data_IF_582043928919
#
_entry.id   IF_582043928919
#
_cell.length_a   1.000
_cell.length_b   1.000
_cell.length_c   1.000
_cell.angle_alpha   90.00
_cell.angle_beta   90.00
_cell.angle_gamma   90.00
#
_symmetry.space_group_name_H-M   'P 1'
#
loop_
_entity.id
_entity.type
_entity.pdbx_description
1 polymer ?
#
# COMPACT_ATOMS: atom_id res chain seq x y z
N UNK A 1 -25.15 -26.46 13.42
CA UNK A 1 -25.97 -24.99 13.10
C UNK A 1 -26.58 -24.61 14.55
N UNK A 2 -25.72 -23.78 15.33
CA UNK A 2 -25.77 -22.94 16.27
C UNK A 2 -25.13 -21.87 16.67
N UNK A 3 -25.71 -20.33 16.03
CA UNK A 3 -25.72 -19.30 17.03
C UNK A 3 -24.16 -18.66 16.60
N UNK A 4 -24.04 -18.18 15.39
CA UNK A 4 -23.51 -16.36 15.34
C UNK A 4 -24.35 -15.46 15.31
N UNK A 5 -24.05 -14.75 16.43
CA UNK A 5 -25.09 -13.34 16.90
C UNK A 5 -25.19 -12.89 18.17
N UNK A 6 -23.68 -12.47 18.78
CA UNK A 6 -23.49 -12.12 20.06
C UNK A 6 -22.28 -11.32 20.13
N UNK A 7 -21.82 -10.88 19.04
CA UNK A 7 -20.37 -9.64 19.40
C UNK A 7 -20.28 -8.20 19.23
N UNK A 8 -21.83 -7.65 19.14
CA UNK A 8 -21.91 -6.41 18.56
C UNK A 8 -22.63 -6.01 20.00
N UNK A 9 -22.14 -4.67 20.60
CA UNK A 9 -22.53 -4.24 21.68
C UNK A 9 -21.71 -4.85 22.94
N UNK A 10 -20.24 -4.02 22.89
CA UNK A 10 -20.80 -2.86 24.45
C UNK A 10 -19.63 -2.54 24.15
N UNK A 11 -19.58 -1.08 24.81
CA UNK A 11 -18.83 -0.01 25.39
C UNK A 11 -18.19 0.78 24.57
N UNK A 12 -18.79 2.11 24.03
CA UNK A 12 -18.51 3.60 23.82
C UNK A 12 -18.72 3.97 25.42
N UNK A 13 -17.63 4.56 25.31
CA UNK A 13 -17.56 6.00 26.27
C UNK A 13 -16.35 6.29 26.70
N UNK A 14 -16.50 7.43 26.47
CA UNK A 14 -15.34 8.71 25.76
C UNK A 14 -14.57 9.44 27.18
N UNK A 15 -13.22 10.01 26.72
CA UNK A 15 -12.74 11.59 27.02
C UNK A 15 -11.13 11.43 27.43
N UNK A 16 -10.43 12.01 26.65
CA UNK A 16 -9.70 13.23 26.22
C UNK A 16 -9.06 14.10 27.07
N UNK A 17 -7.64 13.46 27.33
CA UNK A 17 -6.98 15.13 27.49
C UNK A 17 -5.22 14.98 27.42
N UNK A 18 -4.40 15.13 26.92
CA UNK A 18 -3.48 15.49 26.99
C UNK A 18 -2.25 14.27 26.78
N UNK A 19 -1.48 14.68 25.69
CA UNK A 19 0.10 13.90 25.90
C UNK A 19 0.68 14.21 24.21
N UNK A 20 1.23 15.79 23.82
CA UNK A 20 1.74 15.91 22.70
C UNK A 20 3.16 15.21 22.60
N UNK A 21 3.24 14.08 22.03
CA UNK A 21 4.60 13.89 21.62
C UNK A 21 4.83 13.35 20.06
N UNK A 22 5.30 14.15 18.95
CA UNK A 22 5.73 13.83 18.06
C UNK A 22 7.08 12.85 17.36
N UNK A 23 6.64 11.53 17.69
CA UNK A 23 7.84 10.69 17.43
C UNK A 23 7.85 10.74 15.54
N UNK A 24 8.43 11.24 15.20
CA UNK A 24 9.07 11.02 13.63
C UNK A 24 9.67 9.92 13.18
N UNK A 25 8.20 10.02 12.17
CA UNK A 25 8.66 8.93 11.26
C UNK A 25 10.22 8.87 10.45
N UNK A 26 11.09 8.58 11.01
CA UNK A 26 11.98 8.17 10.14
C UNK A 26 12.04 7.14 9.02
N UNK A 27 11.52 7.82 7.55
CA UNK A 27 11.92 7.51 6.57
C UNK A 27 12.81 7.20 5.79
N UNK A 28 13.68 5.78 6.42
CA UNK A 28 14.80 5.58 5.93
C UNK A 28 14.98 6.00 4.23
N UNK A 29 15.16 7.27 4.36
CA UNK A 29 15.40 8.28 2.63
C UNK A 29 16.25 7.07 1.94
N UNK A 30 16.36 6.19 0.87
CA UNK A 30 17.10 5.84 0.16
C UNK A 30 17.91 6.76 -0.83
N UNK A 31 18.92 7.37 -0.51
CA UNK A 31 19.26 8.43 -1.38
C UNK A 31 19.76 8.17 -2.79
N UNK A 32 18.67 7.91 -3.37
CA UNK A 32 19.15 7.94 -5.00
C UNK A 32 19.91 9.16 -5.48
N UNK A 33 20.82 8.43 -5.86
CA UNK A 33 21.83 9.97 -6.31
C UNK A 33 21.65 10.42 -7.73
N UNK A 34 21.88 11.82 -7.25
CA UNK A 34 21.27 13.13 -8.09
C UNK A 34 21.56 13.24 -9.47
N UNK A 35 22.08 12.29 -10.37
CA UNK A 35 22.56 12.05 -11.50
C UNK A 35 21.30 12.02 -12.60
N UNK A 36 20.48 12.93 -13.31
CA UNK A 36 19.65 12.71 -14.59
C UNK A 36 18.18 12.55 -13.98
N UNK A 37 17.53 13.34 -13.81
CA UNK A 37 16.63 13.66 -14.01
C UNK A 37 16.09 14.06 -15.29
N UNK A 38 15.84 13.03 -15.94
CA UNK A 38 15.54 12.83 -17.36
C UNK A 38 14.03 13.66 -17.14
N UNK A 39 13.28 14.43 -17.57
CA UNK A 39 12.22 15.75 -17.49
C UNK A 39 11.17 15.08 -17.64
N UNK A 40 10.55 14.64 -17.09
CA UNK A 40 9.22 13.30 -17.14
C UNK A 40 8.91 13.05 -15.77
N UNK A 41 9.86 12.90 -14.90
CA UNK A 41 9.62 12.60 -13.64
C UNK A 41 9.36 13.97 -12.38
N UNK A 42 8.15 13.43 -11.38
CA UNK A 42 8.25 14.54 -10.16
C UNK A 42 9.04 14.94 -9.17
N UNK A 43 9.01 15.83 -8.95
CA UNK A 43 9.51 16.62 -8.07
C UNK A 43 9.34 15.92 -6.60
N UNK A 44 8.07 15.49 -6.51
CA UNK A 44 7.08 14.83 -5.23
C UNK A 44 7.59 13.83 -5.28
N UNK A 45 7.78 12.81 -4.42
CA UNK A 45 8.11 11.21 -4.31
C UNK A 45 6.85 10.86 -3.71
N UNK A 46 6.00 9.63 -3.35
CA UNK A 46 4.94 9.04 -2.99
C UNK A 46 5.47 8.77 -0.96
N UNK A 47 4.19 9.65 -0.58
CA UNK A 47 4.27 9.06 0.87
C UNK A 47 4.74 10.77 1.65
N UNK A 48 5.25 11.34 0.41
CA UNK A 48 5.67 13.06 1.15
C UNK A 48 4.46 13.66 1.37
N UNK A 49 4.15 14.60 2.48
CA UNK A 49 3.12 14.96 3.27
C UNK A 49 2.44 16.19 1.91
N UNK A 50 1.82 16.30 2.18
CA UNK A 50 0.98 17.50 0.94
C UNK A 50 -0.59 17.87 1.89
N UNK A 51 -0.12 19.26 1.56
CA UNK A 51 -1.56 20.86 2.07
C UNK A 51 -2.76 20.23 0.60
N UNK A 52 -4.26 20.48 1.22
CA UNK A 52 -4.88 20.98 0.46
C UNK A 52 -4.92 21.61 -0.20
N UNK A 53 -4.45 22.93 -0.32
CA UNK A 53 -3.76 24.31 -0.47
C UNK A 53 -2.51 24.08 -1.88
N UNK A 54 -1.51 22.84 -1.56
CA UNK A 54 -0.68 22.89 -2.49
C UNK A 54 -1.37 21.54 -3.35
N UNK A 55 -1.99 20.76 -3.02
CA UNK A 55 -2.81 19.99 -4.11
C UNK A 55 -3.43 20.81 -5.36
N UNK A 56 -4.13 21.66 -4.59
CA UNK A 56 -5.13 22.40 -5.45
C UNK A 56 -3.89 23.61 -6.66
N UNK A 57 -3.44 24.02 -6.12
CA UNK A 57 -2.32 24.79 -6.45
C UNK A 57 -1.57 23.81 -7.68
N UNK A 58 -1.07 22.72 -7.56
CA UNK A 58 -0.49 21.68 -8.79
C UNK A 58 -1.43 21.57 -9.80
N UNK A 59 -2.73 21.23 -9.21
CA UNK A 59 -4.22 21.35 -10.01
C UNK A 59 -4.52 22.11 -11.23
N UNK A 60 -3.98 23.86 -10.57
CA UNK A 60 -4.18 24.62 -11.21
C UNK A 60 -3.00 24.56 -12.81
N UNK A 61 -2.00 24.76 -12.16
CA UNK A 61 -0.85 24.15 -13.53
C UNK A 61 -0.85 23.44 -13.98
N UNK A 62 -2.02 22.06 -13.43
CA UNK A 62 -1.63 21.40 -14.74
C UNK A 62 -2.25 21.13 -15.54
N UNK A 63 -2.61 22.32 -16.40
CA UNK A 63 -2.94 23.00 -17.55
C UNK A 63 -2.22 23.19 -18.31
N UNK A 64 -1.41 23.64 -17.70
CA UNK A 64 -0.07 23.97 -18.33
C UNK A 64 1.16 23.84 -18.66
N UNK A 65 1.03 22.64 -17.35
CA UNK A 65 2.27 21.46 -17.07
C UNK A 65 1.93 20.44 -16.35
N UNK A 66 2.08 19.20 -17.75
CA UNK A 66 1.90 17.86 -17.04
C UNK A 66 2.60 17.40 -16.07
N UNK A 67 3.76 18.11 -15.87
CA UNK A 67 4.28 17.82 -14.75
C UNK A 67 3.66 18.19 -13.39
N UNK A 68 3.09 19.19 -13.40
CA UNK A 68 2.39 19.43 -12.20
C UNK A 68 1.03 18.65 -11.66
N UNK A 69 0.21 18.29 -13.26
CA UNK A 69 -0.32 16.61 -12.93
C UNK A 69 -0.03 15.39 -12.41
N UNK A 70 1.36 15.08 -12.58
CA UNK A 70 2.04 14.45 -11.36
C UNK A 70 2.40 14.34 -10.40
N UNK A 71 2.64 15.63 -9.90
CA UNK A 71 2.58 16.40 -8.62
C UNK A 71 1.52 16.58 -7.73
N UNK A 72 -0.21 16.92 -8.25
CA UNK A 72 -0.94 16.94 -7.89
C UNK A 72 -1.35 15.14 -7.59
N UNK A 73 -1.19 14.24 -8.72
CA UNK A 73 -1.52 13.21 -8.25
C UNK A 73 -0.53 12.62 -7.12
N UNK A 74 0.43 12.74 -6.85
CA UNK A 74 1.04 12.19 -5.50
C UNK A 74 0.23 13.18 -4.10
N UNK A 75 0.05 14.34 -4.20
CA UNK A 75 -0.62 15.26 -3.36
C UNK A 75 -1.86 14.31 -2.90
N UNK A 76 -2.68 14.36 -4.09
CA UNK A 76 -3.80 13.78 -3.42
C UNK A 76 -3.73 12.24 -3.31
N UNK A 77 -2.79 11.40 -3.53
CA UNK A 77 -2.32 10.26 -3.14
C UNK A 77 -2.37 10.21 -1.17
N UNK A 78 -1.53 11.12 -1.03
CA UNK A 78 -1.53 11.79 0.54
C UNK A 78 -2.79 11.68 1.01
N UNK A 79 -3.17 12.96 0.47
CA UNK A 79 -4.68 13.57 1.30
C UNK A 79 -5.81 12.62 1.26
N UNK A 80 -5.75 11.33 0.26
CA UNK A 80 -6.90 10.08 -0.18
C UNK A 80 -6.70 9.53 0.96
N UNK A 81 -5.28 9.27 1.52
CA UNK A 81 -4.93 7.79 2.59
C UNK A 81 -5.09 8.97 3.75
N UNK A 82 -5.15 10.47 4.13
CA UNK A 82 -5.12 10.63 5.75
C UNK A 82 -6.83 11.43 5.75
N UNK A 83 -7.33 11.62 4.79
CA UNK A 83 -8.90 11.66 4.96
C UNK A 83 -9.54 11.12 5.99
N UNK A 84 -10.20 12.07 7.07
CA UNK A 84 -11.13 11.54 8.08
C UNK A 84 -11.85 11.34 8.05
N UNK A 85 -12.44 11.31 6.76
CA UNK A 85 -14.13 9.96 6.50
C UNK A 85 -14.06 9.85 4.86
N UNK A 86 -14.93 8.68 5.50
CA UNK A 86 -14.60 8.29 3.45
C UNK A 86 -15.11 9.43 2.42
N UNK A 87 -15.78 10.54 2.59
CA UNK A 87 -16.16 11.05 1.80
C UNK A 87 -15.22 12.08 1.13
N UNK A 88 -14.49 12.14 1.87
CA UNK A 88 -13.45 13.14 1.89
C UNK A 88 -11.93 12.51 1.12
N UNK A 89 -11.91 10.95 1.39
CA UNK A 89 -11.15 10.05 1.28
C UNK A 89 -11.31 9.74 -0.57
N UNK A 90 -13.06 9.27 -0.57
CA UNK A 90 -13.30 9.30 -2.07
C UNK A 90 -13.01 10.74 -3.21
N UNK A 91 -13.26 11.75 -2.66
CA UNK A 91 -13.48 12.68 -3.27
C UNK A 91 -11.68 12.97 -3.88
N UNK A 92 -11.06 13.07 -2.59
CA UNK A 92 -9.35 13.28 -3.39
C UNK A 92 -8.77 12.01 -4.02
N UNK A 93 -9.22 10.72 -3.83
CA UNK A 93 -8.84 9.48 -4.95
C UNK A 93 -9.18 9.89 -6.00
N UNK A 94 -10.40 10.33 -6.51
CA UNK A 94 -11.29 10.68 -7.37
C UNK A 94 -10.51 11.79 -8.19
N UNK A 95 -10.16 12.65 -7.61
CA UNK A 95 -9.41 14.11 -8.10
C UNK A 95 -7.68 13.53 -8.55
N UNK A 96 -7.20 13.03 -7.86
CA UNK A 96 -5.53 12.49 -8.06
C UNK A 96 -6.08 11.17 -9.48
N UNK A 97 -6.91 10.61 -9.19
CA UNK A 97 -6.96 9.71 -10.49
C UNK A 97 -6.95 10.36 -11.74
N UNK A 98 -7.82 11.58 -11.85
CA UNK A 98 -7.98 12.75 -13.13
C UNK A 98 -6.33 13.31 -12.90
N UNK A 99 -6.00 13.62 -12.22
CA UNK A 99 -4.77 14.49 -12.30
C UNK A 99 -3.37 13.11 -12.95
N UNK A 100 -3.65 12.09 -12.42
CA UNK A 100 -2.54 10.67 -12.94
C UNK A 100 -3.23 10.69 -14.15
N UNK A 101 -4.34 10.56 -14.74
CA UNK A 101 -4.57 10.21 -16.34
C UNK A 101 -4.21 11.54 -16.88
N UNK A 102 -4.72 12.42 -16.70
CA UNK A 102 -3.92 13.77 -17.66
C UNK A 102 -2.02 13.95 -17.58
N UNK A 103 -2.05 13.18 -16.50
CA UNK A 103 -0.11 13.15 -17.07
C UNK A 103 0.48 12.14 -17.71
N UNK A 104 -0.27 10.74 -17.62
CA UNK A 104 -0.55 9.64 -18.09
C UNK A 104 -0.34 9.82 -19.38
N UNK A 105 -1.45 10.44 -20.06
CA UNK A 105 -2.09 11.50 -21.37
C UNK A 105 -0.56 12.31 -22.25
N UNK A 106 -0.29 13.09 -21.18
CA UNK A 106 0.99 13.39 -21.68
C UNK A 106 2.39 12.42 -21.73
N UNK A 107 2.81 11.64 -20.65
CA UNK A 107 3.70 10.66 -20.95
C UNK A 107 3.32 9.58 -20.61
N UNK A 108 3.39 9.17 -21.57
CA UNK A 108 2.70 7.40 -21.84
C UNK A 108 3.61 6.53 -21.22
N UNK A 109 4.74 6.46 -21.10
CA UNK A 109 6.09 5.59 -20.90
C UNK A 109 6.35 6.07 -18.93
N UNK A 110 5.61 7.06 -18.69
CA UNK A 110 6.14 7.87 -17.35
C UNK A 110 5.92 6.05 -16.02
N UNK A 111 6.06 5.25 -15.69
CA UNK A 111 6.30 4.58 -14.94
C UNK A 111 5.30 4.95 -13.75
N UNK A 112 6.00 6.20 -12.59
CA UNK A 112 5.27 6.63 -11.79
C UNK A 112 3.50 7.34 -11.81
N UNK A 113 3.34 7.98 -13.29
CA UNK A 113 1.82 8.17 -13.30
C UNK A 113 0.84 6.83 -13.66
N UNK A 114 1.56 5.72 -14.35
CA UNK A 114 0.76 4.19 -14.63
C UNK A 114 0.74 3.86 -12.83
N UNK A 115 1.95 4.04 -12.32
CA UNK A 115 1.63 3.97 -10.47
C UNK A 115 0.38 4.21 -9.51
N UNK A 116 0.71 5.51 -9.64
CA UNK A 116 -0.72 7.06 -9.09
C UNK A 116 -1.97 6.30 -9.87
N UNK A 117 -1.65 6.37 -11.20
CA UNK A 117 -3.06 5.90 -11.92
C UNK A 117 -3.84 4.68 -11.08
N UNK A 118 -2.93 3.86 -11.03
CA UNK A 118 -3.32 2.58 -10.42
C UNK A 118 -3.74 2.66 -9.02
N UNK A 119 -2.89 3.35 -7.83
CA UNK A 119 -2.91 3.64 -6.49
C UNK A 119 -4.23 4.19 -6.67
N UNK A 120 -4.41 5.00 -7.36
CA UNK A 120 -5.54 6.44 -7.09
C UNK A 120 -7.09 5.78 -7.00
N UNK A 121 -6.84 4.63 -8.23
CA UNK A 121 -7.97 4.38 -8.53
C UNK A 121 -8.09 2.97 -7.44
N UNK A 122 -7.27 2.14 -7.02
CA UNK A 122 -7.47 1.67 -5.59
C UNK A 122 -8.31 2.31 -4.42
N UNK A 123 -7.89 3.19 -4.38
CA UNK A 123 -8.03 4.29 -3.18
C UNK A 123 -9.96 4.47 -3.66
N UNK A 124 -10.03 4.97 -4.70
CA UNK A 124 -11.40 5.03 -5.40
C UNK A 124 -12.07 3.85 -5.10
N UNK A 125 -11.78 2.75 -5.25
CA UNK A 125 -12.52 1.69 -5.07
C UNK A 125 -12.79 1.45 -3.57
N UNK A 126 -12.01 1.20 -2.83
CA UNK A 126 -12.24 0.83 -1.51
C UNK A 126 -13.02 2.11 -0.80
N UNK A 127 -13.00 3.53 -0.98
CA UNK A 127 -14.06 4.37 -0.76
C UNK A 127 -15.41 4.20 -1.56
N UNK A 128 -15.46 3.45 -2.61
CA UNK A 128 -16.85 3.60 -3.22
C UNK A 128 -17.34 2.16 -3.70
N UNK A 129 -17.85 1.42 -3.10
CA UNK A 129 -18.45 0.13 -3.02
C UNK A 129 -18.93 -0.42 -4.43
N UNK A 130 -19.89 0.38 -4.67
CA UNK A 130 -20.57 0.45 -5.94
C UNK A 130 -20.07 0.29 -7.15
N UNK A 131 -18.37 0.75 -7.57
CA UNK A 131 -17.60 1.13 -8.16
C UNK A 131 -16.43 -0.08 -8.25
N UNK A 132 -16.51 -0.68 -7.13
CA UNK A 132 -14.88 -1.54 -6.58
C UNK A 132 -14.86 -2.38 -7.65
N UNK A 133 -15.45 -3.32 -7.63
CA UNK A 133 -15.59 -3.76 -8.84
C UNK A 133 -15.43 -4.15 -10.22
N UNK A 134 -15.82 -2.85 -10.76
CA UNK A 134 -15.89 -2.06 -11.89
C UNK A 134 -14.52 -1.36 -12.28
N UNK A 135 -13.28 -1.07 -11.39
CA UNK A 135 -12.38 -0.37 -11.18
C UNK A 135 -10.95 -1.57 -10.96
N UNK A 136 -11.27 -2.74 -10.50
CA UNK A 136 -10.26 -3.99 -10.93
C UNK A 136 -9.08 -3.80 -11.91
N UNK A 137 -10.06 -3.83 -13.42
CA UNK A 137 -9.15 -3.87 -14.70
C UNK A 137 -8.82 -2.77 -14.76
N UNK A 138 -8.98 -1.72 -14.61
CA UNK A 138 -7.60 -0.38 -14.42
C UNK A 138 -7.07 -0.39 -12.91
N UNK A 139 -6.99 -1.05 -11.94
CA UNK A 139 -6.10 -1.10 -11.08
C UNK A 139 -4.96 -1.77 -11.72
N UNK A 140 -5.42 -3.18 -12.09
CA UNK A 140 -4.44 -4.73 -12.32
C UNK A 140 -3.93 -3.93 -13.41
N UNK A 141 -4.35 -3.31 -14.71
CA UNK A 141 -3.60 -2.83 -15.73
C UNK A 141 -2.51 -2.00 -15.62
N UNK A 142 -3.08 -0.92 -15.09
CA UNK A 142 -2.01 0.27 -15.14
C UNK A 142 -0.99 -0.50 -13.77
N UNK A 143 -0.99 -1.17 -12.67
CA UNK A 143 -0.45 -1.50 -11.64
C UNK A 143 1.16 -2.56 -12.81
N UNK A 144 0.28 -3.32 -13.77
CA UNK A 144 1.03 -4.57 -14.33
C UNK A 144 1.99 -3.49 -15.58
N UNK A 145 2.02 -2.49 -15.80
CA UNK A 145 2.36 -1.43 -16.93
C UNK A 145 3.67 -0.61 -16.10
N UNK A 146 2.94 -0.30 -15.01
CA UNK A 146 3.95 0.73 -13.84
C UNK A 146 5.01 -0.41 -13.61
N UNK A 147 4.97 -1.98 -13.30
CA UNK A 147 5.63 -2.77 -12.89
C UNK A 147 6.78 -3.00 -13.95
N UNK A 148 5.98 -3.41 -15.13
CA UNK A 148 7.05 -3.32 -16.31
C UNK A 148 7.79 -2.44 -17.08
N UNK A 149 7.63 -0.74 -16.40
CA UNK A 149 8.28 0.14 -17.17
C UNK A 149 9.70 0.19 -15.50
N UNK A 150 9.02 0.44 -14.12
CA UNK A 150 9.89 0.43 -13.21
C UNK A 150 9.18 -0.25 -12.35
N UNK A 151 10.06 -1.27 -12.31
CA UNK A 151 9.52 -2.10 -10.51
C UNK A 151 10.18 -1.64 -9.58
N UNK A 152 10.75 -0.62 -9.62
CA UNK A 152 11.43 -0.06 -8.13
C UNK A 152 10.37 1.04 -8.04
N UNK A 153 9.59 1.48 -7.71
CA UNK A 153 8.96 2.73 -7.53
C UNK A 153 8.31 2.30 -6.50
N UNK A 154 8.17 3.33 -5.19
CA UNK A 154 7.75 2.65 -4.19
C UNK A 154 8.00 1.17 -3.32
N UNK A 155 9.03 1.37 -3.50
CA UNK A 155 9.40 0.12 -2.71
C UNK A 155 8.86 -1.32 -3.43
N UNK A 156 9.07 -1.27 -4.69
CA UNK A 156 8.37 -2.38 -5.09
C UNK A 156 6.99 -2.15 -5.07
N UNK A 157 5.76 -1.25 -5.22
CA UNK A 157 4.76 -1.11 -4.90
C UNK A 157 3.45 -1.17 -5.68
N UNK A 158 4.27 -1.34 -7.23
CA UNK A 158 3.47 -1.85 -8.53
C UNK A 158 3.14 -3.24 -7.69
N UNK A 159 4.28 -3.98 -7.79
CA UNK A 159 3.87 -5.60 -7.24
C UNK A 159 3.48 -5.80 -6.18
N UNK A 160 3.52 -4.71 -5.21
CA UNK A 160 2.67 -5.04 -3.57
C UNK A 160 1.22 -4.90 -3.94
N UNK A 161 0.62 -3.75 -4.72
CA UNK A 161 -0.57 -3.61 -5.33
C UNK A 161 -1.38 -4.80 -5.64
N UNK A 162 -0.61 -5.08 -7.11
CA UNK A 162 -1.25 -6.37 -7.56
C UNK A 162 -1.28 -7.66 -6.43
N UNK A 163 0.05 -7.57 -5.47
CA UNK A 163 -0.39 -9.00 -4.81
C UNK A 163 -1.69 -8.61 -3.55
N UNK A 164 -1.90 -7.12 -3.30
CA UNK A 164 -3.51 -7.05 -2.91
C UNK A 164 -4.10 -7.44 -3.54
N UNK A 165 -4.39 -6.79 -4.90
CA UNK A 165 -5.53 -7.11 -5.68
C UNK A 165 -5.87 -8.05 -6.10
N UNK A 166 -5.01 -9.32 -5.81
CA UNK A 166 -5.21 -10.44 -6.26
C UNK A 166 -5.37 -11.41 -5.27
N UNK A 167 -4.82 -10.81 -3.93
CA UNK A 167 -5.53 -11.33 -2.66
C UNK A 167 -6.99 -11.09 -2.39
N UNK A 168 -7.51 -9.78 -2.38
CA UNK A 168 -8.63 -9.65 -1.78
C UNK A 168 -10.06 -9.22 -2.84
N UNK A 169 -9.70 -8.93 -4.28
CA UNK A 169 -10.47 -9.17 -5.35
C UNK A 169 -11.43 -10.86 -5.46
N UNK A 170 -12.58 -11.07 -5.78
CA UNK A 170 -13.41 -12.31 -5.50
C UNK A 170 -12.87 -12.92 -6.85
N UNK A 171 -12.78 -14.08 -6.51
CA UNK A 171 -12.07 -15.01 -7.81
C UNK A 171 -12.79 -15.39 -8.93
N UNK A 172 -12.30 -16.08 -9.87
CA UNK A 172 -13.07 -16.44 -10.96
C UNK A 172 -14.38 -17.06 -10.96
N UNK A 173 -15.33 -16.84 -11.42
CA UNK A 173 -15.55 -15.66 -12.88
C UNK A 173 -15.77 -14.37 -12.74
N UNK A 174 -15.94 -14.09 -10.92
CA UNK A 174 -16.44 -12.59 -10.88
C UNK A 174 -15.43 -11.33 -10.67
N UNK A 175 -14.04 -12.10 -10.94
CA UNK A 175 -12.85 -11.06 -10.64
C UNK A 175 -11.82 -11.67 -10.60
N UNK A 176 -10.63 -11.08 -10.56
CA UNK A 176 -9.17 -11.38 -10.88
C UNK A 176 -8.58 -12.16 -9.26
N UNK A 177 -9.27 -12.45 -8.48
CA UNK A 177 -8.64 -13.00 -6.97
C UNK A 177 -8.02 -14.31 -7.81
N UNK A 178 -6.88 -14.76 -7.07
CA UNK A 178 -5.95 -15.62 -6.81
C UNK A 178 -5.33 -15.41 -6.01
N UNK A 179 -4.53 -16.90 -4.88
CA UNK A 179 -3.66 -16.15 -3.66
C UNK A 179 -2.40 -16.74 -4.69
N UNK A 180 -2.18 -17.40 -5.22
CA UNK A 180 -0.76 -18.11 -5.77
C UNK A 180 -0.23 -16.90 -6.60
N UNK A 181 -1.46 -16.29 -7.40
CA UNK A 181 -0.50 -14.96 -7.91
C UNK A 181 -0.42 -14.07 -7.01
N UNK A 182 -1.14 -13.62 -5.96
CA UNK A 182 -0.89 -12.94 -4.94
C UNK A 182 0.26 -13.18 -4.05
N UNK A 183 0.88 -14.16 -3.79
CA UNK A 183 1.98 -14.72 -2.96
C UNK A 183 3.05 -14.47 -4.44
N UNK A 184 3.02 -14.45 -5.70
CA UNK A 184 4.05 -14.43 -7.00
C UNK A 184 4.45 -13.00 -6.61
N UNK A 185 3.37 -11.66 -6.84
CA UNK A 185 3.39 -10.54 -6.78
C UNK A 185 4.51 -10.13 -4.90
N UNK A 186 3.79 -10.19 -4.33
CA UNK A 186 4.40 -9.89 -2.56
C UNK A 186 6.07 -10.50 -2.68
N UNK A 187 6.07 -11.87 -3.23
CA UNK A 187 7.71 -11.96 -3.51
C UNK A 187 8.68 -11.62 -4.04
N UNK A 188 7.63 -10.73 -5.19
CA UNK A 188 8.84 -9.67 -6.52
C UNK A 188 8.85 -8.83 -5.68
N UNK A 189 7.61 -8.10 -4.83
CA UNK A 189 7.95 -6.86 -3.66
C UNK A 189 9.02 -6.87 -2.56
N UNK A 190 9.07 -7.87 -2.18
CA UNK A 190 10.02 -8.58 -1.07
C UNK A 190 11.49 -8.44 -1.61
N UNK A 191 11.91 -9.25 -2.86
CA UNK A 191 12.80 -9.15 -3.51
C UNK A 191 13.40 -8.27 -3.80
N UNK A 192 12.30 -7.51 -4.23
CA UNK A 192 12.87 -5.91 -4.77
C UNK A 192 13.20 -4.89 -3.88
N UNK A 193 12.78 -4.57 -2.53
CA UNK A 193 12.72 -3.63 -1.16
C UNK A 193 12.44 -4.99 -0.07
N UNK A 194 13.48 -5.60 0.56
CA UNK A 194 13.73 -6.88 1.58
C UNK A 194 13.27 -5.91 2.72
N UNK A 195 13.72 -5.12 3.20
CA UNK A 195 13.66 -3.80 4.48
C UNK A 195 11.87 -3.11 4.38
N UNK A 196 11.06 -3.39 3.24
CA UNK A 196 10.44 -2.12 3.63
C UNK A 196 8.98 -3.39 4.01
N UNK A 197 8.79 -3.22 5.24
CA UNK A 197 7.77 -4.29 5.87
C UNK A 197 6.81 -4.39 5.30
N UNK A 198 6.13 -3.24 4.62
CA UNK A 198 4.29 -3.44 4.14
C UNK A 198 4.47 -5.02 2.96
N UNK A 199 5.46 -4.80 2.54
CA UNK A 199 5.71 -5.95 1.07
C UNK A 199 5.88 -7.36 1.95
N UNK A 200 6.42 -7.47 3.27
CA UNK A 200 6.52 -8.74 3.98
C UNK A 200 5.23 -9.31 4.79
N UNK A 201 4.57 -8.27 5.14
CA UNK A 201 3.23 -8.13 5.95
C UNK A 201 2.23 -8.51 4.60
N UNK A 202 2.52 -8.35 3.50
CA UNK A 202 1.91 -8.57 2.31
C UNK A 202 1.88 -10.07 1.79
N UNK A 203 3.08 -10.58 2.17
CA UNK A 203 3.53 -11.72 1.51
C UNK A 203 2.93 -12.82 3.08
N UNK A 204 3.01 -12.62 4.08
CA UNK A 204 2.60 -13.12 4.97
C UNK A 204 1.14 -13.44 5.10
N UNK A 205 0.50 -12.13 4.92
CA UNK A 205 -1.68 -12.53 4.80
C UNK A 205 -1.50 -13.31 3.53
N UNK A 206 -0.88 -12.98 2.67
CA UNK A 206 -1.38 -14.30 1.54
C UNK A 206 -0.46 -15.74 1.38
N UNK A 207 0.59 -15.69 2.21
CA UNK A 207 0.64 -17.25 2.71
C UNK A 207 -0.05 -17.94 3.97
N UNK A 208 -0.39 -17.33 4.62
CA UNK A 208 -1.75 -17.95 5.56
C UNK A 208 -2.85 -17.90 5.01
N UNK A 209 -3.87 -17.40 3.89
CA UNK A 209 -4.91 -17.43 2.90
C UNK A 209 -4.83 -18.65 2.20
N UNK A 210 -3.67 -18.83 1.62
CA UNK A 210 -2.80 -20.25 1.11
C UNK A 210 -3.06 -21.43 2.05
N UNK A 211 -3.02 -21.16 3.38
CA UNK A 211 -2.65 -22.29 4.10
C UNK A 211 -1.30 -22.76 4.18
N UNK A 212 -0.21 -22.22 3.79
CA UNK A 212 1.16 -22.90 3.96
C UNK A 212 2.22 -22.05 5.51
N UNK A 213 1.72 -23.05 6.37
CA UNK A 213 1.98 -22.82 7.74
C UNK A 213 3.88 -22.63 7.69
N UNK A 214 4.53 -23.31 6.75
CA UNK A 214 6.07 -23.12 6.76
C UNK A 214 6.20 -21.66 6.49
N UNK A 215 6.25 -21.43 5.35
CA UNK A 215 6.92 -20.07 4.60
C UNK A 215 6.09 -18.81 5.52
N UNK A 216 4.86 -18.93 5.83
CA UNK A 216 4.43 -18.10 7.00
C UNK A 216 5.36 -17.74 8.36
N UNK A 217 5.60 -18.76 8.24
CA UNK A 217 6.49 -18.58 9.77
C UNK A 217 7.74 -18.29 9.48
N UNK A 218 8.16 -18.47 8.23
CA UNK A 218 9.82 -17.83 7.89
C UNK A 218 9.24 -15.89 7.80
N UNK A 219 8.62 -15.77 7.15
CA UNK A 219 8.27 -14.47 7.22
C UNK A 219 7.55 -13.57 8.57
N UNK A 220 6.77 -14.19 9.46
CA UNK A 220 6.42 -13.61 10.41
C UNK A 220 7.63 -13.41 11.43
N UNK A 221 8.14 -14.49 11.41
CA UNK A 221 9.79 -13.61 12.04
C UNK A 221 10.61 -12.89 11.55
N UNK A 222 10.70 -12.53 10.22
CA UNK A 222 11.80 -11.69 9.67
C UNK A 222 10.80 -10.17 10.35
N UNK A 223 9.54 -10.35 10.36
CA UNK A 223 8.63 -8.82 10.60
C UNK A 223 9.30 -8.89 11.81
N UNK A 224 8.84 -9.64 12.98
CA UNK A 224 8.81 -9.26 14.50
C UNK A 224 10.22 -9.29 15.23
N UNK A 225 11.14 -9.33 14.08
CA UNK A 225 12.71 -9.41 14.10
C UNK A 225 13.01 -7.91 14.07
N UNK A 226 12.21 -7.18 12.82
CA UNK A 226 12.46 -5.55 12.51
C UNK A 226 11.54 -4.69 13.02
N UNK A 227 10.97 -5.35 13.43
CA UNK A 227 9.54 -4.25 14.38
C UNK A 227 9.48 -5.00 15.76
N UNK A 228 10.82 -4.82 16.64
CA UNK A 228 10.57 -4.77 17.94
C UNK A 228 10.43 -3.84 18.67
N UNK A 229 9.47 -3.64 19.67
CA UNK A 229 8.88 -2.45 20.60
C UNK A 229 9.89 -1.72 21.30
N UNK A 230 9.29 0.02 20.86
CA UNK A 230 9.63 0.84 20.86
C UNK A 230 11.19 1.38 22.09
N UNK A 231 10.75 0.54 23.47
CA UNK A 231 11.46 0.92 24.52
C UNK A 231 12.43 0.27 24.94
N UNK A 232 12.46 -1.16 24.44
CA UNK A 232 13.68 -2.48 24.74
C UNK A 232 12.87 -4.03 24.39
N UNK A 233 13.42 -4.90 23.63
CA UNK A 233 13.57 -6.27 23.89
C UNK A 233 13.50 -6.49 24.93
N UNK A 234 11.84 -6.53 25.73
CA UNK A 234 11.63 -7.19 27.39
C UNK A 234 12.38 -8.49 26.96
N UNK A 235 12.30 -9.35 28.04
CA UNK A 235 12.53 -10.92 28.32
C UNK A 235 11.41 -11.81 27.27
N UNK A 236 9.89 -11.01 28.02
CA UNK A 236 8.80 -11.11 27.25
C UNK A 236 8.78 -11.09 26.07
N UNK A 237 9.27 -10.47 25.28
CA UNK A 237 9.45 -9.78 24.28
C UNK A 237 10.65 -11.54 23.19
N UNK A 238 11.29 -11.60 24.19
CA UNK A 238 12.52 -12.63 23.76
C UNK A 238 11.51 -14.15 23.86
N UNK A 239 11.01 -14.57 25.23
CA UNK A 239 10.17 -15.34 25.21
C UNK A 239 9.10 -15.68 24.12
N UNK A 240 7.98 -14.31 24.07
CA UNK A 240 7.12 -14.76 22.65
C UNK A 240 7.80 -15.04 21.28
N UNK A 241 9.06 -14.77 21.12
CA UNK A 241 10.06 -14.66 19.89
C UNK A 241 10.37 -16.62 19.54
N UNK A 242 10.62 -16.56 20.63
CA UNK A 242 11.05 -18.13 20.85
C UNK A 242 9.89 -19.15 21.06
N UNK A 243 8.64 -19.10 21.99
CA UNK A 243 7.41 -19.36 21.24
C UNK A 243 7.03 -19.47 20.27
N UNK A 244 7.05 -18.42 19.43
CA UNK A 244 6.34 -18.28 17.57
C UNK A 244 7.23 -19.34 17.55
N UNK A 245 8.46 -19.05 17.35
CA UNK A 245 9.69 -20.24 16.43
C UNK A 245 9.15 -22.09 16.61
N UNK A 246 8.90 -22.31 17.69
CA UNK A 246 8.22 -22.99 19.07
C UNK A 246 7.16 -24.08 18.19
N UNK A 247 6.14 -22.46 18.16
CA UNK A 247 4.76 -23.12 17.41
C UNK A 247 5.11 -23.20 15.81
N UNK A 248 5.92 -23.08 15.15
CA UNK A 248 6.54 -22.79 13.56
C UNK A 248 7.06 -23.92 13.12
N UNK A 249 7.85 -24.85 14.11
CA UNK A 249 8.62 -26.05 14.27
C UNK A 249 7.58 -27.00 14.18
N UNK A 250 6.30 -27.27 15.05
CA UNK A 250 5.26 -27.72 14.97
C UNK A 250 4.01 -27.73 13.89
N UNK A 251 4.04 -27.07 13.01
CA UNK A 251 3.86 -27.21 11.83
C UNK A 251 4.29 -27.44 10.29
N UNK A 252 6.19 -27.43 10.60
CA UNK A 252 6.53 -27.81 9.71
C UNK A 252 6.49 -29.71 9.57
N UNK A 253 5.88 -30.27 11.06
CA UNK A 253 5.90 -31.84 10.95
C UNK A 253 5.08 -32.13 10.12
N UNK A 254 4.00 -32.06 9.69
CA UNK A 254 2.76 -32.42 8.93
C UNK A 254 2.42 -32.72 7.67
#
# INVERSE_FOLDING_TARGET
MRSVFSRFLFLFFVLFLTGACSHGNDVIRQDENPTERHGTESNRVMGESCTRSEAEKFTLKARENPLAALEAAVCYAFLARQGENRAEKLADAKEGRKMAEAAMKSFPENATAHYLMAYLTGLEAENDPARGLELVPVIEREALTAGHLNPNIDNGGPDRMLGELYLRAPSFPMSVGDVEKAMTHFRKAVKLAPNFLQNRVGLLEALVENEDPSEACLEIEKIFVRMPPEEEMTEEWKRSLKLLKRMCGMWGDK
#
